data_IF_838871595511
#
_entry.id   IF_838871595511
#
_cell.length_a   1.000
_cell.length_b   1.000
_cell.length_c   1.000
_cell.angle_alpha   90.00
_cell.angle_beta   90.00
_cell.angle_gamma   90.00
#
_symmetry.space_group_name_H-M   'P 1'
#
loop_
_entity.id
_entity.type
_entity.pdbx_description
1 polymer ?
#
# COMPACT_ATOMS: atom_id res chain seq x y z
N UNK A 1 117.19 11.88 6.98
CA UNK A 1 116.57 12.84 7.33
C UNK A 1 115.08 12.51 7.13
N UNK A 2 114.57 12.07 8.48
CA UNK A 2 113.27 12.02 8.45
C UNK A 2 112.31 13.20 8.52
N UNK A 3 111.19 13.47 8.17
CA UNK A 3 110.16 14.48 8.60
C UNK A 3 109.44 13.93 9.83
N UNK A 4 109.64 15.23 10.54
CA UNK A 4 108.73 15.95 11.93
C UNK A 4 107.44 15.99 11.94
N UNK A 5 106.69 14.82 12.14
CA UNK A 5 105.08 14.76 12.24
C UNK A 5 104.07 16.00 12.52
N UNK A 6 103.81 16.90 11.36
CA UNK A 6 102.92 18.29 12.19
C UNK A 6 101.95 17.78 13.18
N UNK A 7 101.97 18.48 14.38
CA UNK A 7 101.78 18.70 15.94
C UNK A 7 99.94 18.93 15.19
N UNK A 8 98.45 18.12 14.67
CA UNK A 8 97.31 18.55 15.05
C UNK A 8 96.82 19.35 15.99
N UNK A 9 96.86 20.85 15.59
CA UNK A 9 96.09 21.76 17.02
C UNK A 9 95.07 21.65 17.52
N UNK A 10 94.87 21.31 18.92
CA UNK A 10 93.12 21.09 19.28
C UNK A 10 92.49 22.18 19.08
N UNK A 11 91.32 21.54 18.35
CA UNK A 11 90.15 22.69 18.47
C UNK A 11 89.85 23.55 19.46
N UNK A 12 89.89 25.00 19.13
CA UNK A 12 89.72 26.14 20.20
C UNK A 12 88.58 25.83 21.07
N UNK A 13 88.19 26.23 22.20
CA UNK A 13 87.04 26.79 23.13
C UNK A 13 85.50 26.12 22.26
N UNK A 14 85.68 27.74 21.84
CA UNK A 14 84.29 27.99 20.72
C UNK A 14 84.28 27.41 19.64
N UNK A 15 85.12 26.37 19.02
CA UNK A 15 84.37 25.89 18.00
C UNK A 15 84.15 23.95 18.37
N UNK A 16 84.55 23.97 19.91
CA UNK A 16 83.84 22.64 20.26
C UNK A 16 82.32 23.07 21.29
N UNK A 17 82.46 24.18 21.23
CA UNK A 17 80.47 24.78 21.56
C UNK A 17 80.01 24.87 21.04
N UNK A 18 80.66 25.44 19.77
CA UNK A 18 79.72 25.61 18.17
C UNK A 18 79.15 24.14 17.81
N UNK A 19 80.35 23.38 17.59
CA UNK A 19 80.16 22.16 17.12
C UNK A 19 78.79 21.33 18.25
N UNK A 20 78.99 21.47 19.43
CA UNK A 20 78.28 20.72 20.22
C UNK A 20 76.73 21.74 20.58
N UNK A 21 76.49 22.74 19.90
CA UNK A 21 75.59 23.46 19.93
C UNK A 21 74.98 22.72 18.56
N UNK A 22 75.17 22.60 17.48
CA UNK A 22 74.77 22.27 16.36
C UNK A 22 74.62 20.82 16.52
N UNK A 23 75.06 19.83 17.33
CA UNK A 23 75.11 18.68 17.06
C UNK A 23 73.47 18.11 18.21
N UNK A 24 73.23 19.16 19.24
CA UNK A 24 72.23 19.35 20.23
C UNK A 24 70.91 19.63 19.44
N UNK A 25 70.87 20.85 18.82
CA UNK A 25 69.77 21.15 17.94
C UNK A 25 69.78 20.64 16.54
N UNK A 26 70.47 19.32 15.73
CA UNK A 26 70.33 18.69 14.83
C UNK A 26 69.45 17.21 15.87
N UNK A 27 70.39 16.68 17.28
CA UNK A 27 69.37 16.04 17.98
C UNK A 27 67.81 16.92 18.01
N UNK A 28 67.67 17.25 18.77
CA UNK A 28 66.29 17.90 18.85
C UNK A 28 65.24 17.79 17.67
N UNK A 29 66.38 18.43 16.55
CA UNK A 29 65.17 18.08 15.27
C UNK A 29 65.26 17.23 14.82
N UNK A 30 65.90 16.29 14.91
CA UNK A 30 65.61 14.95 14.36
C UNK A 30 64.58 13.81 15.36
N UNK A 31 64.82 14.33 16.72
CA UNK A 31 63.75 13.62 17.68
C UNK A 31 62.23 14.27 17.45
N UNK A 32 62.06 15.87 16.95
CA UNK A 32 61.28 17.17 16.94
C UNK A 32 60.04 15.35 15.92
N UNK A 33 61.39 15.90 14.50
CA UNK A 33 61.35 14.50 13.40
C UNK A 33 60.48 13.52 13.12
N UNK A 34 61.38 12.36 14.29
CA UNK A 34 60.84 11.30 14.74
C UNK A 34 59.27 10.92 14.84
N UNK A 35 59.06 11.98 16.24
CA UNK A 35 57.66 12.29 17.02
C UNK A 35 56.77 12.68 15.78
N UNK A 36 56.78 14.05 14.82
CA UNK A 36 56.27 14.63 14.15
C UNK A 36 55.42 13.65 12.99
N UNK A 37 56.69 12.81 12.48
CA UNK A 37 56.38 12.35 10.82
C UNK A 37 54.77 11.67 11.46
N UNK A 38 55.36 9.98 12.18
CA UNK A 38 54.35 9.45 12.46
C UNK A 38 53.05 10.01 13.00
N UNK A 39 53.17 10.80 13.85
CA UNK A 39 52.30 11.05 14.18
C UNK A 39 51.27 11.53 13.42
N UNK A 40 51.74 12.72 12.28
CA UNK A 40 50.70 13.10 11.29
C UNK A 40 50.76 11.90 10.14
N UNK A 41 52.11 11.44 9.53
CA UNK A 41 51.02 10.41 8.69
C UNK A 41 50.65 9.37 9.14
N UNK A 42 50.15 8.76 10.07
CA UNK A 42 49.75 7.53 10.28
C UNK A 42 48.11 8.01 10.78
N UNK A 43 47.96 9.47 11.70
CA UNK A 43 47.05 10.09 12.31
C UNK A 43 45.82 9.93 11.39
N UNK A 44 44.59 9.56 12.08
CA UNK A 44 43.29 9.23 11.89
C UNK A 44 42.85 10.83 11.18
N UNK A 45 41.96 10.72 10.14
CA UNK A 45 41.25 12.21 9.22
C UNK A 45 39.69 12.36 9.76
N UNK A 46 39.48 13.20 9.63
CA UNK A 46 38.15 13.69 10.95
C UNK A 46 37.34 13.51 9.43
N UNK A 47 36.06 12.61 9.88
CA UNK A 47 35.13 11.94 9.29
C UNK A 47 34.56 13.94 8.22
N UNK A 48 33.88 13.66 7.35
CA UNK A 48 33.72 14.62 6.16
C UNK A 48 31.92 15.00 6.36
N UNK A 49 31.43 15.67 6.54
CA UNK A 49 29.85 15.86 6.82
C UNK A 49 29.43 16.14 5.57
N UNK A 50 28.07 15.07 5.59
CA UNK A 50 27.50 15.20 4.21
C UNK A 50 26.52 16.82 3.63
N UNK A 51 26.26 17.31 2.35
CA UNK A 51 26.01 18.04 1.81
C UNK A 51 24.49 17.69 1.66
N UNK A 52 23.66 17.53 1.84
CA UNK A 52 22.02 17.06 1.35
C UNK A 52 21.63 17.79 0.09
N UNK A 53 21.59 16.54 -1.03
CA UNK A 53 20.44 17.34 -2.28
C UNK A 53 19.17 17.14 -1.73
N UNK A 54 18.47 18.41 -1.86
CA UNK A 54 16.96 18.38 -1.73
C UNK A 54 16.50 17.88 -2.81
N UNK A 55 15.51 16.67 -2.32
CA UNK A 55 14.64 16.06 -3.10
C UNK A 55 13.22 17.09 -3.61
N UNK A 56 12.96 16.90 -5.43
CA UNK A 56 11.52 17.53 -5.44
C UNK A 56 10.92 16.82 -6.72
N UNK A 57 9.80 16.96 -6.47
CA UNK A 57 8.78 16.50 -7.43
C UNK A 57 8.01 17.49 -8.07
N UNK A 58 7.54 17.50 -9.37
CA UNK A 58 6.76 18.34 -10.16
C UNK A 58 4.95 17.71 -9.80
N UNK A 59 4.92 19.66 -9.41
CA UNK A 59 3.86 19.42 -9.03
C UNK A 59 2.62 19.22 -10.23
N UNK A 60 1.37 18.87 -9.54
CA UNK A 60 0.27 18.28 -10.61
C UNK A 60 -1.01 18.28 -10.02
N UNK A 61 -1.87 19.15 -11.28
CA UNK A 61 -3.23 19.17 -10.74
C UNK A 61 -4.16 17.94 -10.12
N UNK A 62 -4.80 18.41 -9.17
CA UNK A 62 -5.77 17.40 -8.39
C UNK A 62 -6.91 16.61 -9.38
N UNK A 63 -6.61 15.86 -9.70
CA UNK A 63 -8.00 14.77 -10.38
C UNK A 63 -8.86 14.51 -9.33
N UNK A 64 -10.14 14.58 -9.58
CA UNK A 64 -11.62 14.31 -9.21
C UNK A 64 -11.89 13.19 -9.70
N UNK A 65 -12.66 12.36 -9.23
CA UNK A 65 -13.62 10.58 -9.94
C UNK A 65 -14.67 11.58 -10.10
N UNK A 66 -14.95 11.71 -11.04
CA UNK A 66 -16.57 12.47 -11.49
C UNK A 66 -17.80 11.57 -11.13
N UNK A 67 -18.46 11.89 -10.24
CA UNK A 67 -19.66 11.32 -8.96
C UNK A 67 -20.64 11.73 -10.04
N UNK A 68 -21.66 10.84 -9.45
CA UNK A 68 -23.24 11.04 -10.08
C UNK A 68 -24.13 12.56 -9.22
N UNK A 69 -24.88 12.84 -9.72
CA UNK A 69 -25.53 14.20 -8.93
C UNK A 69 -27.03 13.42 -8.90
N UNK A 70 -26.89 12.09 -8.74
CA UNK A 70 -28.65 11.92 -7.95
C UNK A 70 -27.99 10.78 -7.02
N UNK A 71 -29.22 10.41 -6.30
CA UNK A 71 -29.05 9.12 -5.21
C UNK A 71 -28.05 9.51 -4.10
N UNK A 72 -27.14 8.44 -3.72
CA UNK A 72 -26.08 8.66 -3.33
C UNK A 72 -24.49 7.87 -3.71
N UNK A 73 -23.31 8.56 -3.43
CA UNK A 73 -21.92 7.47 -4.17
C UNK A 73 -20.58 7.38 -3.46
N UNK A 74 -20.03 6.86 -3.28
CA UNK A 74 -19.01 6.72 -3.10
C UNK A 74 -17.91 5.28 -3.74
N UNK A 75 -16.68 6.25 -3.46
CA UNK A 75 -15.68 5.29 -4.34
C UNK A 75 -14.32 5.41 -3.19
N UNK A 76 -13.59 3.94 -3.16
CA UNK A 76 -12.07 4.23 -2.37
C UNK A 76 -11.60 3.79 -3.55
N UNK A 77 -10.37 3.17 -2.88
CA UNK A 77 -9.11 2.50 -2.89
C UNK A 77 -8.54 1.82 -2.05
N UNK A 78 -8.28 0.36 -1.98
CA UNK A 78 -7.93 -0.35 -1.25
C UNK A 78 -6.10 0.21 -1.32
N UNK A 79 -5.57 0.60 0.13
CA UNK A 79 -4.83 0.89 0.21
C UNK A 79 -4.13 2.10 0.04
N UNK A 80 -4.88 3.20 -0.05
CA UNK A 80 -4.89 4.36 -0.68
C UNK A 80 -6.06 5.15 -0.48
N UNK A 81 -6.47 6.04 0.71
CA UNK A 81 -7.33 6.67 1.88
C UNK A 81 -7.40 7.82 1.23
N UNK A 82 -6.35 8.75 0.79
CA UNK A 82 -6.73 9.83 -0.41
C UNK A 82 -7.34 9.30 -1.62
N UNK A 83 -7.64 8.32 -2.05
CA UNK A 83 -8.50 8.12 -2.99
C UNK A 83 -10.20 8.04 -2.94
N UNK A 84 -10.37 8.48 -1.93
CA UNK A 84 -11.93 8.45 -1.29
C UNK A 84 -12.52 9.76 -1.54
N UNK A 85 -13.85 9.30 -2.42
CA UNK A 85 -14.89 10.09 -2.60
C UNK A 85 -16.07 10.13 -2.46
N UNK A 86 -17.22 11.21 -2.04
CA UNK A 86 -18.25 10.90 -1.77
C UNK A 86 -19.11 11.80 -3.02
N UNK A 87 -20.38 11.30 -3.07
CA UNK A 87 -21.25 12.48 -3.23
C UNK A 87 -22.78 12.29 -3.48
N UNK A 88 -23.79 13.09 -3.66
CA UNK A 88 -25.53 12.65 -3.05
C UNK A 88 -25.36 12.91 -1.34
N UNK A 89 -26.84 11.81 -1.53
CA UNK A 89 -27.45 11.99 0.03
C UNK A 89 -26.55 11.53 1.07
N UNK A 90 -26.28 11.72 2.00
CA UNK A 90 -25.40 11.46 3.39
C UNK A 90 -26.35 10.65 4.70
N UNK A 91 -27.57 10.30 3.67
CA UNK A 91 -28.57 9.81 4.66
C UNK A 91 -28.38 8.15 4.04
N UNK A 92 -28.77 7.77 4.72
CA UNK A 92 -29.15 6.03 4.47
C UNK A 92 -30.21 5.64 3.57
N UNK A 93 -30.15 4.87 2.43
CA UNK A 93 -30.85 4.97 1.39
C UNK A 93 -31.05 3.38 1.15
N UNK A 94 -32.41 2.42 0.57
CA UNK A 94 -32.24 1.32 0.22
C UNK A 94 -31.46 0.91 -0.29
N UNK A 95 -31.11 -0.50 -0.15
CA UNK A 95 -29.93 -1.20 -0.90
C UNK A 95 -30.25 -2.22 -1.28
N UNK A 96 -31.74 -2.88 -1.46
CA UNK A 96 -31.95 -4.14 -2.21
C UNK A 96 -31.19 -5.27 -2.15
N UNK A 97 -30.86 -6.05 -2.85
CA UNK A 97 -30.48 -7.34 -3.04
C UNK A 97 -28.86 -7.16 -2.62
N UNK A 98 -28.44 -6.10 -2.34
CA UNK A 98 -26.83 -5.52 -1.73
C UNK A 98 -26.96 -6.18 -0.53
N UNK A 99 -27.89 -6.06 0.32
CA UNK A 99 -27.93 -6.90 1.68
C UNK A 99 -27.76 -8.14 1.59
N UNK A 100 -27.64 -9.12 0.99
CA UNK A 100 -27.01 -10.23 0.67
C UNK A 100 -25.42 -10.32 1.11
N UNK A 101 -24.62 -9.49 0.41
CA UNK A 101 -23.67 -9.77 1.11
C UNK A 101 -23.28 -9.40 2.42
N UNK A 102 -23.88 -8.87 3.27
CA UNK A 102 -23.83 -8.60 4.38
C UNK A 102 -24.38 -9.81 5.11
N UNK A 103 -25.41 -10.68 4.72
CA UNK A 103 -26.09 -11.61 4.83
C UNK A 103 -25.07 -13.08 4.49
N UNK A 104 -24.43 -12.66 3.20
CA UNK A 104 -23.39 -13.85 3.19
C UNK A 104 -22.25 -13.72 4.28
N UNK A 105 -21.40 -12.34 4.61
CA UNK A 105 -20.45 -11.83 5.71
C UNK A 105 -21.07 -12.52 6.80
N UNK A 106 -22.51 -12.31 7.45
CA UNK A 106 -22.50 -12.68 9.08
C UNK A 106 -22.55 -14.21 8.99
N UNK A 107 -23.30 -14.89 7.77
CA UNK A 107 -23.24 -16.31 7.68
C UNK A 107 -22.09 -17.13 7.93
N UNK A 108 -20.98 -16.68 6.99
CA UNK A 108 -19.91 -16.86 6.93
C UNK A 108 -18.77 -16.79 8.57
N UNK A 109 -19.23 -15.74 9.31
CA UNK A 109 -18.81 -15.90 10.43
C UNK A 109 -19.50 -17.27 11.32
N UNK A 110 -20.81 -17.12 11.48
CA UNK A 110 -21.41 -17.72 12.50
C UNK A 110 -21.30 -19.86 11.89
N UNK A 111 -20.92 -19.66 10.29
CA UNK A 111 -20.56 -20.74 9.74
C UNK A 111 -19.52 -21.09 9.09
N UNK A 112 -18.45 -20.57 9.70
CA UNK A 112 -17.16 -20.90 8.60
C UNK A 112 -17.08 -21.60 7.34
N UNK A 113 -16.38 -20.61 6.40
CA UNK A 113 -16.01 -21.61 5.27
C UNK A 113 -14.41 -21.65 4.67
N UNK A 114 -13.89 -22.35 4.06
CA UNK A 114 -12.66 -22.23 3.87
C UNK A 114 -12.47 -22.33 2.35
N UNK A 115 -11.64 -21.67 1.60
CA UNK A 115 -11.42 -21.77 -0.03
C UNK A 115 -11.16 -22.84 0.22
N UNK A 116 -11.80 -23.48 -1.10
CA UNK A 116 -11.76 -24.97 -1.87
C UNK A 116 -12.66 -25.88 -0.84
N UNK A 117 -13.43 -25.44 0.18
CA UNK A 117 -14.22 -26.27 0.72
C UNK A 117 -15.40 -25.94 0.12
N UNK A 118 -16.19 -27.00 0.51
CA UNK A 118 -18.32 -27.44 -0.35
C UNK A 118 -18.97 -26.78 1.24
N UNK A 119 -18.29 -26.99 2.03
CA UNK A 119 -19.11 -26.75 3.27
C UNK A 119 -20.31 -28.20 3.90
N UNK A 120 -20.44 -27.70 4.57
CA UNK A 120 -21.97 -28.79 4.67
C UNK A 120 -22.99 -28.95 3.94
N UNK A 121 -23.57 -30.29 3.56
CA UNK A 121 -24.48 -30.21 2.66
C UNK A 121 -25.56 -30.04 4.27
N UNK A 122 -26.70 -29.36 3.20
CA UNK A 122 -27.94 -28.61 3.37
C UNK A 122 -29.11 -29.11 2.95
N UNK A 123 -30.05 -29.85 3.22
CA UNK A 123 -31.24 -30.44 2.79
C UNK A 123 -32.75 -29.53 3.22
N UNK A 124 -33.11 -29.25 1.97
CA UNK A 124 -34.05 -28.16 1.98
C UNK A 124 -35.74 -29.09 2.71
N UNK A 125 -36.36 -28.00 3.64
CA UNK A 125 -37.24 -28.58 4.06
C UNK A 125 -38.46 -28.03 3.10
N UNK A 126 -40.03 -28.48 3.34
CA UNK A 126 -40.98 -27.93 2.71
C UNK A 126 -41.25 -26.59 2.88
N UNK A 127 -40.72 -25.61 4.23
CA UNK A 127 -40.79 -24.82 4.35
C UNK A 127 -39.76 -23.78 3.55
N UNK A 128 -38.74 -23.90 3.12
CA UNK A 128 -37.73 -23.67 2.41
C UNK A 128 -38.69 -23.67 0.92
N UNK A 129 -39.34 -24.20 0.60
CA UNK A 129 -39.62 -25.05 -0.92
C UNK A 129 -40.61 -23.95 -0.92
N UNK A 130 -41.57 -23.27 0.17
CA UNK A 130 -42.63 -22.44 -0.19
C UNK A 130 -41.85 -20.38 -0.04
N UNK A 131 -40.86 -21.08 -0.11
CA UNK A 131 -40.08 -19.31 0.04
C UNK A 131 -39.83 -19.24 -1.82
N UNK A 132 -39.84 -19.87 -2.27
CA UNK A 132 -40.29 -19.86 -3.72
C UNK A 132 -41.53 -18.93 -4.43
N UNK A 133 -42.40 -19.52 -4.04
CA UNK A 133 -44.08 -18.68 -4.01
C UNK A 133 -44.02 -17.64 -3.22
N UNK A 134 -43.34 -17.14 -1.87
CA UNK A 134 -43.42 -15.99 -1.40
C UNK A 134 -42.61 -15.16 -2.06
N UNK A 135 -41.53 -15.14 -2.58
CA UNK A 135 -40.69 -13.93 -3.17
C UNK A 135 -41.21 -13.97 -4.84
N UNK A 136 -41.83 -14.85 -5.49
CA UNK A 136 -42.71 -14.78 -6.74
C UNK A 136 -43.99 -14.03 -6.60
N UNK A 137 -44.58 -13.79 -5.18
CA UNK A 137 -45.49 -12.97 -4.77
C UNK A 137 -44.94 -11.59 -4.96
N UNK A 138 -43.96 -11.55 -4.50
CA UNK A 138 -43.12 -10.13 -4.20
C UNK A 138 -42.19 -9.84 -5.09
N UNK A 139 -42.39 -10.19 -5.85
CA UNK A 139 -41.71 -10.14 -7.61
C UNK A 139 -39.84 -9.86 -7.13
N UNK A 140 -39.67 -10.89 -6.52
CA UNK A 140 -38.16 -10.84 -6.19
C UNK A 140 -37.66 -11.94 -6.91
N UNK A 141 -36.72 -11.61 -7.11
CA UNK A 141 -35.77 -13.08 -7.88
C UNK A 141 -36.00 -14.34 -7.43
N UNK A 142 -36.14 -15.23 -7.80
CA UNK A 142 -36.01 -16.27 -7.47
C UNK A 142 -35.14 -17.42 -8.24
N UNK A 143 -35.07 -18.94 -7.71
CA UNK A 143 -34.64 -19.90 -8.59
C UNK A 143 -35.15 -21.25 -8.17
N UNK A 144 -35.69 -22.02 -9.07
CA UNK A 144 -35.91 -23.63 -8.71
C UNK A 144 -35.58 -23.92 -7.03
N UNK A 145 -36.20 -24.46 -6.14
CA UNK A 145 -36.02 -25.17 -4.34
C UNK A 145 -36.80 -25.95 -4.59
N UNK A 146 -36.59 -27.18 -4.73
CA UNK A 146 -37.42 -28.10 -4.34
C UNK A 146 -36.87 -28.64 -3.23
N UNK A 147 -38.03 -29.35 -1.82
CA UNK A 147 -38.22 -30.46 -0.56
C UNK A 147 -37.43 -31.62 -0.72
N UNK A 148 -36.61 -31.57 -0.10
CA UNK A 148 -35.93 -32.89 0.42
C UNK A 148 -34.85 -33.22 -0.48
N UNK A 149 -34.63 -31.94 -1.63
CA UNK A 149 -33.12 -32.14 -2.14
C UNK A 149 -32.09 -31.84 -1.32
N UNK A 150 -31.07 -31.74 -1.74
CA UNK A 150 -29.90 -31.07 -0.80
C UNK A 150 -28.99 -30.09 -1.45
N UNK A 151 -27.91 -29.41 -0.77
CA UNK A 151 -27.07 -28.66 -1.54
C UNK A 151 -26.00 -28.29 -0.35
N UNK A 152 -25.02 -28.19 -0.89
CA UNK A 152 -23.62 -27.33 -0.66
C UNK A 152 -23.80 -26.43 0.52
N UNK A 153 -23.19 -25.87 1.02
CA UNK A 153 -23.08 -24.19 2.17
C UNK A 153 -22.61 -23.44 0.46
N UNK A 154 -21.34 -23.94 -0.17
CA UNK A 154 -20.85 -23.18 -0.81
C UNK A 154 -22.25 -22.76 -2.15
N UNK A 155 -22.92 -23.47 -2.60
CA UNK A 155 -23.61 -23.38 -3.72
C UNK A 155 -24.97 -23.01 -3.06
N UNK A 156 -25.21 -22.97 -1.97
CA UNK A 156 -26.26 -22.48 -1.99
C UNK A 156 -26.14 -20.64 -1.44
N UNK A 157 -24.79 -20.36 -1.21
CA UNK A 157 -24.20 -19.12 -1.33
C UNK A 157 -24.11 -18.72 -2.63
N UNK A 158 -23.72 -19.61 -3.70
CA UNK A 158 -23.54 -18.91 -5.22
C UNK A 158 -24.61 -18.78 -6.07
N UNK A 159 -25.64 -19.21 -5.27
CA UNK A 159 -27.41 -19.20 -5.92
C UNK A 159 -27.78 -17.98 -5.10
N UNK A 160 -27.47 -17.44 -3.96
CA UNK A 160 -27.53 -16.32 -3.74
C UNK A 160 -26.97 -15.17 -3.94
N UNK A 161 -25.80 -15.69 -4.14
CA UNK A 161 -24.95 -13.80 -4.64
C UNK A 161 -24.96 -13.71 -5.83
N UNK A 162 -24.61 -14.54 -7.36
CA UNK A 162 -24.60 -14.64 -8.67
C UNK A 162 -26.03 -14.29 -9.12
N UNK A 163 -27.23 -15.33 -9.00
CA UNK A 163 -28.34 -15.54 -9.18
C UNK A 163 -29.10 -13.98 -8.56
N UNK A 164 -28.74 -13.68 -7.30
CA UNK A 164 -29.55 -12.72 -6.54
C UNK A 164 -30.85 -13.11 -5.99
N UNK A 165 -30.80 -14.33 -6.07
CA UNK A 165 -32.09 -15.10 -5.57
C UNK A 165 -32.87 -15.07 -4.25
N UNK A 166 -33.52 -14.39 -3.89
CA UNK A 166 -33.85 -14.37 -2.35
C UNK A 166 -34.38 -15.44 -1.18
N UNK A 167 -35.21 -16.29 -2.20
CA UNK A 167 -35.57 -17.29 -1.74
C UNK A 167 -34.25 -18.14 -1.05
N UNK A 168 -33.05 -18.71 -1.66
CA UNK A 168 -31.78 -18.88 -1.14
C UNK A 168 -31.51 -17.83 -0.30
N UNK A 169 -31.16 -16.79 -0.25
CA UNK A 169 -30.94 -15.87 0.89
C UNK A 169 -31.67 -16.22 1.97
N UNK A 170 -33.16 -16.21 1.83
CA UNK A 170 -33.66 -16.23 3.24
C UNK A 170 -33.72 -18.32 3.46
N UNK A 171 -33.71 -19.33 2.71
CA UNK A 171 -33.52 -20.80 3.41
C UNK A 171 -31.65 -20.50 3.79
N UNK A 172 -30.70 -19.93 3.11
CA UNK A 172 -29.35 -19.65 3.67
C UNK A 172 -29.26 -19.00 5.25
N UNK A 173 -30.19 -17.92 5.41
CA UNK A 173 -30.40 -17.63 6.88
C UNK A 173 -31.10 -18.28 8.03
N UNK A 174 -32.45 -19.12 7.10
CA UNK A 174 -32.89 -20.23 8.33
C UNK A 174 -31.87 -21.02 8.67
N UNK A 175 -31.22 -21.62 7.63
CA UNK A 175 -30.25 -22.76 8.29
C UNK A 175 -29.17 -22.56 8.98
N UNK A 176 -28.96 -21.26 8.74
CA UNK A 176 -27.50 -20.41 9.39
C UNK A 176 -27.81 -20.24 10.89
N UNK A 177 -29.24 -19.38 11.09
CA UNK A 177 -29.75 -19.41 12.41
C UNK A 177 -31.27 -19.58 13.00
N UNK A 178 -31.64 -20.11 12.37
CA UNK A 178 -33.09 -20.87 12.85
C UNK A 178 -33.84 -20.03 12.66
N UNK A 179 -33.73 -18.65 12.92
CA UNK A 179 -35.07 -17.63 13.17
C UNK A 179 -34.22 -16.34 12.79
N UNK A 180 -35.63 -15.33 12.11
CA UNK A 180 -34.88 -14.27 11.94
C UNK A 180 -34.37 -13.39 12.99
N UNK A 181 -35.26 -13.20 14.22
CA UNK A 181 -34.75 -13.00 15.14
C UNK A 181 -33.39 -13.23 15.43
N UNK A 182 -32.78 -14.24 15.35
CA UNK A 182 -31.63 -14.73 15.51
C UNK A 182 -30.57 -14.14 14.46
N UNK A 183 -31.14 -14.09 12.95
CA UNK A 183 -30.23 -13.35 12.15
C UNK A 183 -30.15 -11.70 12.43
N UNK A 184 -31.31 -10.98 12.81
CA UNK A 184 -31.38 -9.23 12.98
C UNK A 184 -30.80 -9.70 14.03
N UNK A 185 -30.09 -10.52 15.71
CA UNK A 185 -29.36 -9.63 16.43
C UNK A 185 -27.68 -10.40 15.59
N UNK A 186 -27.76 -11.41 15.48
CA UNK A 186 -26.34 -11.59 14.70
C UNK A 186 -25.75 -10.40 13.36
N UNK A 187 -26.52 -10.03 13.19
CA UNK A 187 -26.24 -9.08 11.78
C UNK A 187 -26.05 -7.77 12.24
N UNK A 188 -26.94 -7.15 13.31
CA UNK A 188 -26.68 -5.80 13.93
C UNK A 188 -25.11 -5.84 14.83
N UNK A 189 -25.33 -6.81 15.41
CA UNK A 189 -23.83 -7.12 16.47
C UNK A 189 -22.58 -7.02 15.29
N UNK A 190 -22.90 -7.76 14.37
CA UNK A 190 -21.57 -7.45 13.16
C UNK A 190 -21.86 -6.47 13.05
N UNK A 191 -22.74 -5.67 12.06
CA UNK A 191 -22.41 -4.11 11.96
C UNK A 191 -21.82 -3.05 12.78
N UNK A 192 -22.12 -3.37 14.17
CA UNK A 192 -21.53 -2.34 15.33
C UNK A 192 -19.95 -3.10 15.13
N UNK A 193 -19.59 -3.96 15.34
CA UNK A 193 -18.22 -4.99 15.33
C UNK A 193 -17.63 -4.42 14.35
N UNK A 194 -18.32 -3.83 13.26
CA UNK A 194 -17.33 -3.19 12.22
C UNK A 194 -17.51 -1.37 11.26
N UNK A 195 -18.45 -0.92 12.87
CA UNK A 195 -18.25 0.29 12.59
C UNK A 195 -19.10 0.75 11.29
N UNK A 196 -19.97 -0.31 10.80
CA UNK A 196 -21.22 0.15 9.99
C UNK A 196 -22.42 0.76 10.55
N UNK A 197 -22.50 2.16 11.23
CA UNK A 197 -23.14 2.67 12.30
C UNK A 197 -24.56 3.23 11.16
N UNK A 198 -24.45 3.12 9.99
CA UNK A 198 -25.27 4.01 9.27
C UNK A 198 -25.96 3.36 8.16
N UNK A 199 -26.06 1.25 8.66
CA UNK A 199 -26.57 0.46 8.08
C UNK A 199 -27.05 -0.34 8.58
N UNK A 200 -28.57 -0.84 8.56
CA UNK A 200 -29.99 -1.62 8.70
C UNK A 200 -30.12 -2.30 8.17
N UNK A 201 -30.16 -3.69 8.51
CA UNK A 201 -30.34 -5.31 7.95
C UNK A 201 -31.48 -5.46 8.65
N UNK A 202 -32.86 -5.40 7.97
CA UNK A 202 -33.76 -5.91 8.77
C UNK A 202 -34.33 -7.22 8.53
N UNK A 203 -33.99 -7.46 7.11
CA UNK A 203 -33.80 -9.41 6.86
C UNK A 203 -33.12 -9.77 5.61
N UNK A 204 -32.92 -10.87 5.10
CA UNK A 204 -31.71 -11.41 4.49
C UNK A 204 -31.88 -10.77 3.09
N UNK A 205 -32.57 -10.14 1.86
CA UNK A 205 -33.04 -10.64 1.06
C UNK A 205 -32.83 -9.27 0.38
N UNK A 206 -33.04 -8.04 1.25
CA UNK A 206 -33.21 -6.82 0.67
C UNK A 206 -34.30 -6.18 -0.37
N UNK A 207 -35.43 -6.97 -0.06
CA UNK A 207 -36.61 -6.75 -0.14
C UNK A 207 -37.71 -5.93 0.13
N UNK A 208 -37.24 -6.17 0.84
CA UNK A 208 -37.62 -4.51 2.56
C UNK A 208 -37.06 -3.12 2.45
N UNK A 209 -37.49 -2.30 2.35
CA UNK A 209 -37.09 -1.26 1.93
C UNK A 209 -36.08 -0.35 3.38
N UNK A 210 -36.93 -1.43 4.17
CA UNK A 210 -36.08 -0.95 5.86
C UNK A 210 -34.58 -1.40 5.63
N UNK A 211 -33.88 -2.28 5.03
CA UNK A 211 -32.86 -2.87 4.29
C UNK A 211 -31.79 -1.25 4.10
N UNK A 212 -31.30 -0.60 4.51
CA UNK A 212 -30.91 0.64 4.12
C UNK A 212 -29.41 0.79 4.45
N UNK A 213 -28.16 1.94 3.66
CA UNK A 213 -26.75 1.80 4.12
C UNK A 213 -26.61 3.38 3.38
N UNK A 214 -25.63 3.92 3.60
CA UNK A 214 -25.20 4.74 3.17
C UNK A 214 -23.65 4.48 2.15
N UNK A 215 -23.50 5.17 0.90
CA UNK A 215 -22.29 5.32 0.30
C UNK A 215 -21.69 4.69 0.73
N UNK A 216 -20.73 5.07 1.72
CA UNK A 216 -20.06 4.76 2.62
C UNK A 216 -19.69 4.15 3.68
N UNK A 217 -20.75 3.16 4.26
CA UNK A 217 -20.84 2.14 4.37
C UNK A 217 -20.60 1.32 3.37
N UNK A 218 -21.15 1.27 2.52
CA UNK A 218 -20.91 0.03 1.31
C UNK A 218 -19.72 -0.05 0.73
N UNK A 219 -19.06 0.80 0.58
CA UNK A 219 -17.26 1.03 -0.06
C UNK A 219 -17.12 -0.61 1.71
N UNK A 220 -17.00 0.08 2.75
CA UNK A 220 -16.51 -0.97 3.68
C UNK A 220 -16.72 -2.06 3.75
N UNK A 221 -18.30 -2.17 3.11
CA UNK A 221 -18.91 -3.53 2.91
C UNK A 221 -17.90 -4.32 2.05
N UNK A 222 -17.93 -3.68 0.89
CA UNK A 222 -17.65 -3.87 -0.77
C UNK A 222 -15.91 -4.23 -0.20
N UNK A 223 -15.14 -3.67 0.35
CA UNK A 223 -13.84 -3.82 1.40
C UNK A 223 -13.53 -5.33 2.01
N UNK A 224 -14.39 -5.36 3.02
CA UNK A 224 -15.05 -6.71 3.55
C UNK A 224 -15.42 -7.99 2.86
N UNK A 225 -16.29 -7.36 1.92
CA UNK A 225 -16.26 -9.04 0.89
C UNK A 225 -15.48 -9.30 -0.14
N UNK A 226 -14.83 -8.20 -0.70
CA UNK A 226 -13.18 -8.43 -1.28
C UNK A 226 -12.03 -9.44 -0.16
N UNK A 227 -12.19 -8.93 0.95
CA UNK A 227 -11.50 -9.36 1.76
C UNK A 227 -11.74 -11.26 2.30
N UNK A 228 -12.41 -11.40 2.24
CA UNK A 228 -13.50 -12.89 2.34
C UNK A 228 -13.22 -13.29 0.99
N UNK A 229 -12.09 -14.58 0.53
CA UNK A 229 -11.88 -15.57 -0.49
C UNK A 229 -12.87 -16.21 -1.27
N UNK A 230 -14.00 -16.67 -0.17
CA UNK A 230 -15.22 -17.15 -0.17
C UNK A 230 -15.87 -16.32 -1.57
N UNK A 231 -16.07 -15.23 -0.59
CA UNK A 231 -17.17 -14.54 -1.04
C UNK A 231 -16.78 -13.72 -2.53
N UNK A 232 -15.40 -13.01 -2.62
CA UNK A 232 -14.42 -12.63 -3.64
C UNK A 232 -14.93 -13.62 -4.98
N UNK A 233 -14.50 -14.68 -4.68
CA UNK A 233 -14.40 -16.11 -5.79
C UNK A 233 -15.97 -16.39 -6.38
N UNK A 234 -16.65 -15.98 -5.62
CA UNK A 234 -18.57 -16.28 -6.06
C UNK A 234 -18.96 -15.03 -6.41
N UNK A 235 -18.43 -13.58 -6.00
CA UNK A 235 -18.96 -12.02 -6.60
C UNK A 235 -18.73 -12.06 -8.30
N UNK A 236 -17.20 -12.84 -8.40
CA UNK A 236 -16.63 -12.66 -9.54
C UNK A 236 -17.24 -13.93 -10.97
N UNK A 237 -17.85 -14.71 -10.33
CA UNK A 237 -18.58 -15.68 -11.22
C UNK A 237 -19.46 -14.71 -12.55
N UNK A 238 -19.18 -15.13 -13.27
CA UNK A 238 -19.89 -14.78 -14.64
C UNK A 238 -21.32 -15.33 -14.85
N UNK A 239 -21.31 -16.77 -14.92
CA UNK A 239 -22.11 -17.77 -15.18
C UNK A 239 -22.00 -18.95 -14.51
N UNK A 240 -22.92 -19.46 -14.17
CA UNK A 240 -22.61 -21.22 -13.50
C UNK A 240 -24.13 -21.91 -14.02
N UNK A 241 -23.63 -23.45 -13.79
CA UNK A 241 -24.86 -24.13 -14.02
C UNK A 241 -25.03 -25.31 -12.91
N UNK A 242 -26.01 -25.58 -11.95
CA UNK A 242 -26.04 -26.05 -10.91
C UNK A 242 -27.12 -27.40 -11.13
N UNK A 243 -26.85 -28.25 -10.63
CA UNK A 243 -28.12 -29.70 -10.66
C UNK A 243 -29.39 -29.49 -9.97
N UNK A 244 -30.44 -28.79 -10.64
CA UNK A 244 -31.79 -28.65 -9.81
C UNK A 244 -31.88 -27.00 -9.60
N UNK A 245 -31.04 -27.03 -10.14
CA UNK A 245 -30.99 -25.33 -10.24
C UNK A 245 -31.60 -24.26 -11.61
N UNK A 246 -30.41 -25.03 -12.52
CA UNK A 246 -30.57 -24.29 -13.69
C UNK A 246 -28.69 -23.82 -14.30
N UNK A 247 -29.24 -22.92 -14.92
CA UNK A 247 -28.17 -22.15 -15.53
C UNK A 247 -28.17 -20.72 -15.22
N UNK A 248 -27.31 -19.66 -14.53
CA UNK A 248 -27.88 -18.55 -14.32
C UNK A 248 -26.62 -18.20 -14.31
N UNK A 249 -27.15 -16.52 -14.55
CA UNK A 249 -25.75 -15.53 -14.72
C UNK A 249 -25.43 -14.19 -13.67
N UNK A 250 -24.80 -14.01 -13.39
CA UNK A 250 -24.41 -12.99 -12.43
C UNK A 250 -25.39 -11.42 -13.17
N UNK A 251 -26.03 -10.95 -11.93
CA UNK A 251 -26.89 -9.57 -12.58
C UNK A 251 -25.67 -8.48 -12.52
N UNK A 252 -24.27 -8.00 -12.21
CA UNK A 252 -23.62 -7.28 -12.32
C UNK A 252 -22.92 -7.25 -14.17
N UNK A 253 -23.89 -6.64 -14.93
CA UNK A 253 -23.53 -6.05 -16.41
C UNK A 253 -22.29 -6.22 -16.79
N UNK A 254 -21.56 -5.44 -15.80
CA UNK A 254 -19.97 -4.72 -15.87
C UNK A 254 -18.59 -5.98 -15.67
N UNK A 255 -19.08 -7.01 -14.94
CA UNK A 255 -18.36 -7.78 -14.49
C UNK A 255 -17.55 -8.24 -15.92
N UNK A 256 -16.28 -8.81 -15.48
CA UNK A 256 -15.61 -8.95 -16.52
C UNK A 256 -14.87 -7.73 -17.35
N UNK A 257 -15.53 -6.55 -17.02
CA UNK A 257 -14.96 -5.23 -18.23
C UNK A 257 -14.69 -4.29 -17.23
N UNK A 258 -13.12 -3.38 -18.09
CA UNK A 258 -12.55 -2.15 -17.16
C UNK A 258 -12.20 -2.51 -15.96
N UNK A 259 -11.40 -3.96 -15.71
CA UNK A 259 -11.41 -4.49 -14.45
C UNK A 259 -12.02 -5.01 -13.45
N UNK A 260 -13.52 -5.07 -13.49
CA UNK A 260 -14.49 -5.16 -12.71
C UNK A 260 -14.56 -6.83 -12.52
N UNK A 261 -14.77 -6.86 -11.00
CA UNK A 261 -14.77 -8.05 -10.67
C UNK A 261 -15.46 -8.68 -9.77
N UNK A 262 -16.73 -7.90 -9.53
CA UNK A 262 -17.57 -7.89 -8.50
C UNK A 262 -18.53 -6.47 -8.37
N UNK A 263 -19.48 -6.32 -7.73
CA UNK A 263 -19.67 -7.11 -6.06
C UNK A 263 -21.46 -7.67 -6.38
N UNK A 264 -22.37 -6.32 -6.21
CA UNK A 264 -23.74 -6.75 -6.05
C UNK A 264 -24.44 -5.61 -6.59
N UNK A 265 -25.75 -6.31 -7.74
CA UNK A 265 -26.25 -5.17 -7.51
C UNK A 265 -27.85 -5.57 -6.73
N UNK A 266 -28.38 -4.08 -7.01
CA UNK A 266 -29.62 -3.96 -6.49
C UNK A 266 -31.19 -3.37 -7.16
N UNK A 267 -32.20 -4.25 -6.76
CA UNK A 267 -33.04 -3.24 -7.35
C UNK A 267 -34.45 -3.14 -6.92
N UNK A 268 -35.10 -2.03 -6.30
CA UNK A 268 -35.95 -2.25 -5.51
C UNK A 268 -36.79 -0.52 -5.70
N UNK A 269 -38.21 -1.15 -5.96
CA UNK A 269 -39.05 0.06 -6.22
C UNK A 269 -38.88 1.12 -6.82
N UNK A 270 -38.08 0.74 -8.42
CA UNK A 270 -38.25 1.32 -9.11
C UNK A 270 -36.50 1.96 -9.24
N UNK A 271 -36.03 1.91 -8.49
CA UNK A 271 -34.16 2.11 -7.64
C UNK A 271 -33.22 0.87 -8.44
N UNK A 272 -31.96 1.30 -8.97
CA UNK A 272 -31.36 0.70 -9.21
C UNK A 272 -29.59 1.44 -8.78
N UNK A 273 -29.22 -0.17 -8.06
CA UNK A 273 -27.93 0.01 -7.22
C UNK A 273 -26.95 -0.91 -7.86
N UNK A 274 -25.79 -0.78 -7.55
CA UNK A 274 -24.52 -1.08 -7.65
C UNK A 274 -23.28 -1.25 -6.61
N UNK A 275 -23.05 -2.26 -5.96
CA UNK A 275 -21.90 -2.17 -5.02
C UNK A 275 -20.54 -2.86 -6.50
N UNK A 276 -19.74 -2.35 -6.67
CA UNK A 276 -18.51 -2.61 -7.48
C UNK A 276 -16.98 -2.89 -6.88
N UNK A 277 -16.50 -3.17 -7.82
CA UNK A 277 -14.72 -3.23 -7.45
C UNK A 277 -14.65 -3.82 -8.75
N UNK A 278 -13.19 -3.26 -8.59
CA UNK A 278 -12.36 -3.15 -10.23
C UNK A 278 -11.16 -3.14 -9.71
N UNK A 279 -9.91 -3.61 -10.46
CA UNK A 279 -8.45 -3.73 -10.24
C UNK A 279 -8.27 -3.10 -11.73
N UNK A 280 -7.40 -1.63 -10.98
CA UNK A 280 -6.54 -1.74 -12.66
C UNK A 280 -4.87 -2.24 -11.80
N UNK A 281 -4.28 -2.26 -13.37
CA UNK A 281 -2.63 -2.60 -13.37
C UNK A 281 -2.16 -1.38 -13.72
N UNK A 282 -0.74 -1.07 -13.05
CA UNK A 282 0.04 0.11 -13.44
C UNK A 282 1.91 -0.46 -13.23
N UNK A 283 2.12 -1.12 -13.99
CA UNK A 283 3.25 -1.83 -14.41
C UNK A 283 3.46 -3.11 -13.31
N UNK A 284 4.30 -3.25 -12.24
CA UNK A 284 3.53 -4.00 -11.07
C UNK A 284 2.99 -4.01 -10.27
N UNK A 285 2.42 -2.64 -10.22
CA UNK A 285 1.42 -2.65 -9.24
C UNK A 285 -0.04 -2.59 -9.46
N UNK A 286 -0.72 -3.18 -8.41
CA UNK A 286 -2.27 -3.34 -8.73
C UNK A 286 -2.81 -2.91 -7.55
N UNK A 287 -4.23 -1.93 -8.12
CA UNK A 287 -4.96 -0.96 -7.51
C UNK A 287 -5.97 -1.74 -7.54
N UNK A 288 -7.13 -2.20 -6.20
CA UNK A 288 -8.46 -2.54 -6.45
C UNK A 288 -9.12 -1.13 -5.53
N UNK A 289 -10.07 -0.45 -6.37
CA UNK A 289 -11.51 0.64 -6.81
C UNK A 289 -12.39 -0.41 -6.18
N UNK A 290 -12.89 0.17 -4.94
CA UNK A 290 -14.42 -0.43 -4.69
C UNK A 290 -15.04 0.74 -4.70
N UNK A 291 -16.68 0.72 -4.58
CA UNK A 291 -17.38 1.71 -5.05
C UNK A 291 -19.15 1.16 -5.17
N UNK A 292 -19.75 2.06 -4.44
CA UNK A 292 -21.31 2.11 -4.95
C UNK A 292 -22.14 3.33 -5.44
N UNK A 293 -23.01 2.82 -6.30
CA UNK A 293 -24.12 3.96 -6.39
C UNK A 293 -24.97 3.38 -6.11
N UNK A 294 -26.10 4.37 -5.41
CA UNK A 294 -27.63 3.76 -5.10
C UNK A 294 -28.48 4.98 -5.21
N UNK A 295 -29.79 4.61 -5.87
CA UNK A 295 -30.37 5.56 -5.93
C UNK A 295 -30.78 6.09 -7.77
N UNK A 296 -30.16 4.70 -8.67
CA UNK A 296 -30.15 5.00 -9.90
C UNK A 296 -31.66 4.69 -10.40
N UNK A 297 -31.95 5.43 -11.63
CA UNK A 297 -33.42 5.29 -12.71
C UNK A 297 -33.37 3.85 -12.77
N UNK A 298 -32.13 3.27 -13.68
CA UNK A 298 -32.00 2.03 -14.12
C UNK A 298 -30.67 1.37 -13.42
N UNK A 299 -30.70 -0.15 -14.46
CA UNK A 299 -29.33 -0.33 -14.40
C UNK A 299 -28.20 0.46 -15.63
N UNK A 300 -28.99 0.48 -16.66
CA UNK A 300 -27.98 1.12 -17.33
C UNK A 300 -27.44 2.22 -16.99
N UNK A 301 -28.21 3.23 -16.71
CA UNK A 301 -27.48 4.40 -16.15
C UNK A 301 -26.67 4.29 -15.19
N UNK A 302 -26.93 3.66 -13.86
CA UNK A 302 -25.77 2.88 -12.76
C UNK A 302 -24.43 2.80 -13.75
N UNK A 303 -24.55 1.15 -14.70
CA UNK A 303 -23.53 1.41 -15.78
C UNK A 303 -22.58 2.45 -16.06
N UNK A 304 -23.29 3.30 -16.82
CA UNK A 304 -22.70 4.34 -17.73
C UNK A 304 -21.90 4.88 -16.23
N UNK A 305 -22.65 5.18 -15.08
CA UNK A 305 -22.04 6.40 -14.53
C UNK A 305 -20.44 5.48 -13.73
N UNK A 306 -20.65 4.10 -13.44
CA UNK A 306 -19.12 3.38 -12.97
C UNK A 306 -18.81 2.95 -13.99
N UNK A 307 -18.88 3.25 -14.89
CA UNK A 307 -17.82 3.42 -16.36
C UNK A 307 -16.82 4.47 -16.52
N UNK A 308 -18.01 5.68 -16.09
CA UNK A 308 -17.16 7.02 -16.12
C UNK A 308 -16.10 7.10 -15.02
N UNK A 309 -17.37 7.16 -14.14
CA UNK A 309 -16.12 7.09 -12.47
C UNK A 309 -14.77 6.06 -12.26
N UNK A 310 -14.93 5.22 -12.80
CA UNK A 310 -13.69 3.71 -13.06
C UNK A 310 -12.72 4.41 -13.82
N UNK A 311 -12.94 5.24 -15.06
CA UNK A 311 -12.43 5.99 -16.01
C UNK A 311 -11.62 6.97 -15.30
N UNK A 312 -12.01 7.55 -14.62
CA UNK A 312 -11.80 8.67 -13.51
C UNK A 312 -10.37 8.40 -12.63
N UNK A 313 -10.93 7.52 -11.77
CA UNK A 313 -10.61 6.38 -10.95
C UNK A 313 -8.67 6.45 -11.76
N UNK A 314 -8.88 5.43 -12.57
CA UNK A 314 -7.94 4.62 -13.57
C UNK A 314 -7.18 5.96 -13.83
N UNK A 315 -7.19 6.86 -14.37
CA UNK A 315 -6.61 8.26 -14.91
C UNK A 315 -6.04 8.92 -13.62
N UNK A 316 -6.06 9.04 -12.08
CA UNK A 316 -5.99 9.30 -11.11
C UNK A 316 -4.40 8.57 -10.59
N UNK A 317 -4.39 7.91 -10.84
CA UNK A 317 -3.30 6.92 -10.34
C UNK A 317 -2.44 7.40 -11.71
N UNK A 318 -0.98 7.37 -10.46
CA UNK A 318 0.27 7.09 -11.19
C UNK A 318 1.71 6.81 -11.29
N UNK A 319 2.36 6.82 -11.53
CA UNK A 319 3.58 5.81 -11.04
C UNK A 319 4.87 7.44 -10.84
N UNK A 320 5.55 7.79 -9.62
CA UNK A 320 6.06 8.48 -9.32
C UNK A 320 7.45 7.96 -9.55
N UNK A 321 8.61 8.08 -9.82
CA UNK A 321 10.54 7.93 -9.71
C UNK A 321 10.41 8.92 -8.44
N UNK A 322 11.09 8.07 -7.38
CA UNK A 322 11.68 8.35 -6.58
C UNK A 322 13.03 8.65 -6.60
N UNK A 323 13.53 7.56 -7.04
CA UNK A 323 14.79 7.56 -7.19
C UNK A 323 15.56 6.54 -8.79
N UNK A 324 16.46 6.97 -9.26
CA UNK A 324 17.06 5.96 -10.03
C UNK A 324 18.32 5.56 -9.61
N UNK A 325 18.61 4.39 -9.98
CA UNK A 325 20.16 3.68 -9.46
C UNK A 325 21.23 4.64 -9.11
N UNK A 326 22.21 4.86 -8.50
CA UNK A 326 22.84 5.76 -8.92
C UNK A 326 22.44 7.83 -8.71
N UNK A 327 21.44 7.69 -8.37
CA UNK A 327 21.16 9.54 -8.15
C UNK A 327 21.46 9.77 -6.85
N UNK A 328 22.29 11.09 -6.91
CA UNK A 328 23.06 11.71 -5.77
C UNK A 328 21.86 12.24 -4.66
N UNK A 329 22.07 11.53 -3.89
CA UNK A 329 21.43 12.76 -2.57
C UNK A 329 22.15 13.02 -1.17
N UNK A 330 23.46 12.90 -1.17
CA UNK A 330 24.26 14.24 -0.91
C UNK A 330 25.85 14.11 -1.04
N UNK A 331 26.51 15.22 -1.11
CA UNK A 331 27.72 15.46 -1.49
C UNK A 331 28.45 15.56 -0.88
N UNK A 332 29.97 14.95 -0.71
CA UNK A 332 31.24 15.32 0.20
C UNK A 332 31.82 15.73 -0.21
N UNK A 333 32.79 16.56 0.49
CA UNK A 333 34.12 17.51 0.01
C UNK A 333 35.05 17.43 1.19
N UNK A 334 36.07 16.61 0.82
CA UNK A 334 37.12 16.91 2.09
C UNK A 334 38.07 17.84 2.26
N UNK A 335 38.72 18.35 3.41
CA UNK A 335 39.58 19.03 3.43
C UNK A 335 40.61 19.28 2.35
N UNK A 336 41.13 17.96 1.74
CA UNK A 336 41.63 18.11 0.74
C UNK A 336 41.32 17.58 -0.30
N UNK A 337 40.26 18.15 -0.92
CA UNK A 337 39.10 18.78 -2.15
C UNK A 337 38.79 17.31 -2.59
N UNK A 338 39.23 16.16 -2.30
CA UNK A 338 38.77 14.48 -2.86
C UNK A 338 36.96 14.74 -2.43
N UNK A 339 36.13 14.84 -3.83
CA UNK A 339 34.61 14.57 -4.05
C UNK A 339 34.36 13.01 -3.51
N UNK A 340 33.16 12.85 -3.02
CA UNK A 340 32.24 11.66 -3.40
C UNK A 340 30.56 12.11 -2.89
N UNK A 341 29.96 10.90 -3.57
CA UNK A 341 28.53 11.35 -3.23
C UNK A 341 28.02 10.20 -2.63
N UNK A 342 26.85 10.32 -1.77
CA UNK A 342 25.86 9.17 -1.49
C UNK A 342 25.27 9.22 -2.46
N UNK A 343 24.52 8.09 -3.38
CA UNK A 343 24.01 7.66 -4.17
C UNK A 343 23.19 6.74 -3.92
N UNK A 344 21.82 6.70 -4.13
CA UNK A 344 20.59 5.40 -4.18
C UNK A 344 21.36 4.30 -4.71
N UNK A 345 21.28 3.03 -3.80
CA UNK A 345 21.87 1.60 -4.37
C UNK A 345 20.86 1.14 -4.99
N UNK A 346 19.68 1.38 -5.36
CA UNK A 346 18.63 1.07 -6.34
C UNK A 346 17.59 2.03 -7.49
N UNK A 347 17.15 1.50 -8.23
CA UNK A 347 15.92 2.40 -8.39
C UNK A 347 14.84 2.46 -7.33
N UNK A 348 13.54 3.03 -7.69
CA UNK A 348 12.78 3.69 -6.63
C UNK A 348 11.38 4.03 -7.32
N UNK A 349 10.29 3.84 -7.33
CA UNK A 349 9.43 4.38 -7.68
C UNK A 349 7.65 4.01 -6.58
N UNK A 350 6.86 4.95 -6.44
CA UNK A 350 5.60 4.84 -5.99
C UNK A 350 4.64 4.97 -6.54
N UNK A 351 3.44 4.05 -6.39
CA UNK A 351 1.94 4.38 -7.33
C UNK A 351 1.08 5.64 -6.10
N UNK A 352 0.94 6.28 -6.70
CA UNK A 352 0.45 7.61 -5.76
C UNK A 352 -1.10 8.17 -6.55
N UNK A 353 -2.40 8.48 -5.59
CA UNK A 353 -3.17 9.26 -6.45
C UNK A 353 -3.07 10.28 -6.03
N UNK A 354 -3.76 10.88 -7.58
CA UNK A 354 -4.18 12.24 -7.97
C UNK A 354 -2.85 13.33 -7.50
N UNK A 355 -2.69 14.24 -6.79
CA UNK A 355 -1.88 15.12 -6.33
C UNK A 355 -0.90 14.98 -5.51
N UNK A 356 -1.50 13.86 -4.73
CA UNK A 356 -0.40 13.11 -3.71
C UNK A 356 0.57 13.49 -3.43
N UNK A 357 1.20 14.67 -2.58
CA UNK A 357 2.53 15.12 -2.23
C UNK A 357 3.59 13.55 -1.90
N UNK A 358 5.08 14.04 -2.58
CA UNK A 358 5.62 12.72 -2.12
C UNK A 358 7.06 13.52 -1.49
N UNK A 359 7.30 13.47 -0.28
CA UNK A 359 8.35 14.51 0.56
C UNK A 359 9.18 13.00 0.93
N UNK A 360 10.93 13.86 1.33
CA UNK A 360 11.69 12.86 1.56
C UNK A 360 12.73 13.47 2.49
N UNK A 361 12.94 12.50 3.46
CA UNK A 361 13.19 12.87 5.13
C UNK A 361 15.04 11.94 4.11
N UNK A 362 16.24 12.83 4.00
CA UNK A 362 17.53 11.87 3.65
C UNK A 362 18.43 12.04 4.93
N UNK A 363 18.88 10.97 5.49
CA UNK A 363 19.76 10.61 6.61
C UNK A 363 21.26 9.76 5.67
N UNK A 364 22.25 11.17 6.00
CA UNK A 364 23.66 10.46 5.43
C UNK A 364 24.45 10.90 6.71
N UNK A 365 25.59 9.44 6.99
CA UNK A 365 26.46 9.61 8.15
C UNK A 365 27.68 10.60 7.03
N UNK A 366 28.34 11.15 8.05
CA UNK A 366 29.66 11.28 8.04
C UNK A 366 30.52 10.09 7.08
N UNK A 367 31.39 10.57 6.19
CA UNK A 367 31.75 9.81 5.41
C UNK A 367 33.37 9.47 5.51
N UNK A 368 34.21 8.36 5.90
CA UNK A 368 35.70 8.29 6.22
C UNK A 368 36.39 7.89 4.65
N UNK A 369 37.85 8.13 5.30
CA UNK A 369 38.83 7.71 4.33
C UNK A 369 38.85 5.91 4.01
N UNK A 370 38.78 5.37 2.96
CA UNK A 370 38.77 3.56 2.91
C UNK A 370 37.56 3.55 2.48
N UNK A 371 36.45 4.12 3.05
CA UNK A 371 35.21 3.49 2.79
C UNK A 371 34.74 3.42 1.36
N UNK A 372 34.42 2.68 1.15
CA UNK A 372 33.63 2.40 -0.47
C UNK A 372 32.38 1.33 -0.30
N UNK A 373 31.27 1.63 -1.28
CA UNK A 373 29.81 1.10 -1.28
C UNK A 373 29.60 0.56 -0.16
N UNK A 374 30.29 1.10 1.21
CA UNK A 374 29.15 0.68 2.08
C UNK A 374 27.67 1.60 2.42
N UNK A 375 27.01 0.90 3.32
CA UNK A 375 25.38 2.19 3.43
C UNK A 375 26.11 2.80 4.21
N UNK A 376 25.90 3.86 3.17
CA UNK A 376 26.66 5.71 4.18
C UNK A 376 25.51 6.61 4.73
N UNK A 377 23.97 5.78 4.32
CA UNK A 377 22.76 6.64 4.80
C UNK A 377 21.56 5.82 4.14
N UNK A 378 20.67 6.83 4.40
CA UNK A 378 19.15 6.17 3.50
C UNK A 378 18.29 7.40 3.25
N UNK A 379 17.37 7.91 2.15
CA UNK A 379 16.61 8.63 1.83
C UNK A 379 14.95 7.07 2.37
N UNK A 380 14.15 7.84 3.01
CA UNK A 380 12.78 7.90 3.68
C UNK A 380 11.87 8.77 2.73
N UNK A 381 11.18 7.82 1.72
CA UNK A 381 10.39 8.95 0.78
C UNK A 381 8.83 8.67 1.31
N UNK A 382 8.02 9.49 1.51
CA UNK A 382 6.42 9.10 2.44
C UNK A 382 6.02 9.95 0.96
N UNK A 383 4.50 9.25 0.76
CA UNK A 383 3.61 9.46 -0.06
C UNK A 383 2.03 9.04 0.31
N UNK A 384 1.16 9.82 0.86
CA UNK A 384 0.14 9.36 1.56
C UNK A 384 0.10 8.79 2.55
N UNK A 385 0.01 7.36 2.85
CA UNK A 385 -0.17 6.28 3.78
C UNK A 385 1.08 5.16 3.44
N UNK A 386 2.01 5.56 2.22
CA UNK A 386 2.77 4.33 2.13
C UNK A 386 4.67 5.20 2.18
N UNK A 387 5.56 4.62 2.56
CA UNK A 387 6.83 4.86 2.56
C UNK A 387 7.94 4.09 2.20
N UNK A 388 8.81 4.31 1.51
CA UNK A 388 9.48 3.82 0.71
C UNK A 388 11.14 3.88 0.96
N UNK A 389 11.70 3.14 1.75
CA UNK A 389 13.16 3.36 1.87
C UNK A 389 14.65 3.12 0.96
N UNK A 390 15.07 3.55 1.21
CA UNK A 390 16.39 3.54 -0.26
C UNK A 390 17.74 3.96 0.33
N UNK A 391 18.28 2.40 0.82
CA UNK A 391 20.12 2.72 1.09
C UNK A 391 20.87 3.60 0.23
N UNK A 392 21.48 4.61 0.82
CA UNK A 392 23.09 5.12 0.27
C UNK A 392 23.71 4.99 0.41
N UNK A 393 24.74 4.59 -0.97
CA UNK A 393 25.97 4.39 -0.60
C UNK A 393 26.74 5.25 -1.44
N UNK A 394 27.92 5.27 -0.90
CA UNK A 394 29.39 5.86 -1.93
C UNK A 394 29.26 5.58 -2.89
N UNK A 395 29.08 6.69 -4.10
CA UNK A 395 29.58 6.23 -5.34
C UNK A 395 30.97 5.47 -5.63
N UNK A 396 32.11 5.95 -4.92
CA UNK A 396 33.42 5.38 -5.01
C UNK A 396 34.31 5.39 -3.86
N UNK A 397 35.44 4.61 -3.50
CA UNK A 397 35.97 4.99 -2.12
C UNK A 397 36.90 6.61 -2.49
N UNK A 398 36.52 6.74 -0.82
CA UNK A 398 37.63 8.43 -0.44
C UNK A 398 38.87 8.02 -0.21
N UNK A 399 39.54 8.56 -1.09
CA UNK A 399 41.01 8.57 -1.24
C UNK A 399 41.64 9.82 0.34
N UNK A 400 42.20 8.73 0.59
CA UNK A 400 43.37 9.52 1.30
C UNK A 400 44.30 10.72 0.97
N UNK A 401 44.29 12.18 1.54
CA UNK A 401 45.49 13.01 1.33
C UNK A 401 46.81 12.20 0.94
N UNK A 402 47.62 13.08 -0.09
CA UNK A 402 49.40 12.57 0.76
C UNK A 402 49.67 13.10 1.36
N UNK A 403 51.49 12.46 1.25
CA UNK A 403 51.57 12.72 2.52
C UNK A 403 52.36 14.10 2.96
N UNK A 404 52.57 14.81 1.97
CA UNK A 404 52.92 16.26 1.97
C UNK A 404 51.73 17.23 2.55
N UNK A 405 50.47 16.69 1.86
CA UNK A 405 49.14 17.51 2.69
C UNK A 405 49.22 17.14 4.10
N UNK A 406 49.32 15.97 4.57
CA UNK A 406 49.08 15.81 6.11
C UNK A 406 50.11 16.88 7.14
N UNK A 407 51.38 16.14 6.33
CA UNK A 407 52.70 17.58 7.14
C UNK A 407 52.37 18.70 6.91
N UNK A 408 51.60 19.19 6.29
CA UNK A 408 50.97 20.71 5.82
C UNK A 408 49.75 21.46 7.17
N UNK A 409 49.04 20.00 7.52
CA UNK A 409 47.49 20.44 7.63
C UNK A 409 47.35 19.46 8.68
N UNK A 410 48.29 19.76 9.87
CA UNK A 410 48.21 18.68 11.25
C UNK A 410 46.86 19.13 12.25
N UNK A 411 46.23 20.34 11.75
CA UNK A 411 45.35 20.95 12.59
C UNK A 411 43.71 19.57 12.23
N UNK A 412 43.83 19.37 10.95
CA UNK A 412 42.67 18.37 10.53
C UNK A 412 42.51 16.97 10.87
N UNK A 413 43.47 16.41 11.30
CA UNK A 413 43.09 14.85 12.24
C UNK A 413 42.14 15.14 13.46
N UNK A 414 41.78 14.11 13.20
CA UNK A 414 40.69 13.97 14.61
C UNK A 414 41.52 13.44 15.86
N UNK A 415 41.18 14.45 16.91
CA UNK A 415 41.82 14.02 18.31
C UNK A 415 41.38 13.04 19.03
#
# INVERSE_FOLDING_TARGET
MLPVPGRRGRPGRSQLVRGRLVLFSAVAILSVLAVYLPLTLVAPLAPTSAQLVPFTTPDRVATLPLLPGYGASAVGAIGYPEAFATAGSTEPLPIASISKIVTSLVVLEAKPLWPGDSGPTITFSATDAALRAKYVALNGETKPLTACTTISQLDLMRVTLVASANNYADALMGWAFGSRAAFEFAVTAWLSSHGLDHTTIVEPTGINPGNVSTATDLVEIGKLALANPVIASIVSTETMTLAGVGSFANTNTLLGRLGVEGIKTGTLNGSSNLLFAATFRYGSHAVTVVGAVVGGIDHKAVDATVTTLLAGMKAGFHEVTLAKKGEPFANFRTAWSEKARAVSSRAASVLVWSNTPVTAVISALPARVGEARAPIGRVTFTAGSQSVVVVLTLDHRLVGPGPWWRLSNPTQFSG
#
